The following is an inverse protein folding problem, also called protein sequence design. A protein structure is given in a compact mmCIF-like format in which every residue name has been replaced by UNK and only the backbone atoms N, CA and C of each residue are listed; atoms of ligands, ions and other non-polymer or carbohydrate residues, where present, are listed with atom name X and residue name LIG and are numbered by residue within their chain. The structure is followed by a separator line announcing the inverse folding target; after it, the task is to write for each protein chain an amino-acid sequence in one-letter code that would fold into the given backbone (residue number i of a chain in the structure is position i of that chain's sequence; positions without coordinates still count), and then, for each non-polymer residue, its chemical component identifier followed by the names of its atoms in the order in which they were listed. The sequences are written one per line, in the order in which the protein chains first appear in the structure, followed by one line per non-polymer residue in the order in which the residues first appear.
data_IF_918819643045
#
_entry.id   IF_918819643045
#
_cell.length_a   1.000
_cell.length_b   1.000
_cell.length_c   1.000
_cell.angle_alpha   90.00
_cell.angle_beta   90.00
_cell.angle_gamma   90.00
#
_symmetry.space_group_name_H-M   'P 1'
#
loop_
_entity.id
_entity.type
_entity.pdbx_description
1 polymer ?
#
# COMPACT_ATOMS: atom_id res chain seq x y z
N UNK A 1 -19.59 36.29 7.18
CA UNK A 1 -20.08 34.72 6.48
C UNK A 1 -20.16 33.76 7.67
N UNK A 2 -19.26 33.83 8.65
CA UNK A 2 -19.55 32.58 9.39
C UNK A 2 -21.11 32.41 10.49
N UNK A 3 -21.32 33.69 10.48
CA UNK A 3 -22.74 33.38 11.05
C UNK A 3 -24.21 33.26 10.32
N UNK A 4 -23.96 32.86 8.77
CA UNK A 4 -25.22 32.79 7.83
C UNK A 4 -25.22 31.10 8.27
N UNK A 5 -26.37 31.22 8.48
CA UNK A 5 -26.91 29.91 8.94
C UNK A 5 -26.79 28.08 7.85
N UNK A 6 -26.86 29.09 6.72
CA UNK A 6 -26.10 28.06 5.62
C UNK A 6 -25.39 27.41 5.91
N UNK A 7 -23.96 28.36 6.14
CA UNK A 7 -22.85 28.66 6.50
C UNK A 7 -22.13 26.93 7.37
N UNK A 8 -23.32 27.43 8.43
CA UNK A 8 -23.14 26.89 9.99
C UNK A 8 -23.49 25.81 9.78
N UNK A 9 -24.94 25.18 8.98
CA UNK A 9 -25.41 24.42 8.75
C UNK A 9 -24.18 23.03 7.97
N UNK A 10 -23.56 23.68 7.14
CA UNK A 10 -22.85 23.06 6.10
C UNK A 10 -21.61 23.31 6.71
N UNK A 11 -20.85 23.98 7.74
CA UNK A 11 -19.74 23.08 8.64
C UNK A 11 -19.98 22.02 9.71
N UNK A 12 -21.01 22.33 10.12
CA UNK A 12 -21.48 21.06 11.40
C UNK A 12 -22.01 19.96 10.85
N UNK A 13 -22.71 20.04 9.24
CA UNK A 13 -22.30 18.62 8.47
C UNK A 13 -20.66 17.83 8.09
N UNK A 14 -19.51 18.75 8.00
CA UNK A 14 -18.98 18.59 8.10
C UNK A 14 -17.60 17.85 9.06
N UNK A 15 -18.16 19.11 10.04
CA UNK A 15 -17.46 18.13 11.49
C UNK A 15 -17.98 16.98 11.64
N UNK A 16 -19.34 16.59 11.75
CA UNK A 16 -20.02 14.80 11.76
C UNK A 16 -19.84 13.98 11.19
N UNK A 17 -19.17 14.59 9.79
CA UNK A 17 -18.29 13.52 8.64
C UNK A 17 -17.25 12.94 9.46
N UNK A 18 -16.49 14.37 9.76
CA UNK A 18 -15.21 13.91 10.37
C UNK A 18 -15.19 13.16 11.62
N UNK A 19 -15.99 13.71 12.57
CA UNK A 19 -16.12 12.80 13.85
C UNK A 19 -16.45 11.22 13.58
N UNK A 20 -17.31 11.08 12.77
CA UNK A 20 -17.74 10.06 12.01
C UNK A 20 -16.66 8.93 11.69
N UNK A 21 -15.39 9.71 10.99
CA UNK A 21 -14.15 8.94 10.42
C UNK A 21 -13.56 8.54 11.20
N UNK A 22 -13.40 9.40 12.39
CA UNK A 22 -12.87 8.99 13.87
C UNK A 22 -13.26 7.98 14.44
N UNK A 23 -14.49 8.00 14.52
CA UNK A 23 -14.81 7.07 15.59
C UNK A 23 -15.00 5.41 14.86
N UNK A 24 -14.96 5.16 14.05
CA UNK A 24 -14.64 4.29 12.45
C UNK A 24 -12.72 3.82 12.68
N UNK A 25 -12.08 4.71 13.20
CA UNK A 25 -10.61 4.23 13.46
C UNK A 25 -9.98 4.91 12.11
N UNK A 26 -10.83 6.13 11.36
CA UNK A 26 -9.41 6.59 10.47
C UNK A 26 -9.14 8.17 10.86
N UNK A 27 -8.16 8.46 11.20
CA UNK A 27 -7.12 8.82 11.31
C UNK A 27 -6.90 10.13 10.32
N UNK A 28 -6.54 11.56 10.22
CA UNK A 28 -6.45 12.31 9.72
C UNK A 28 -4.91 12.62 9.90
N UNK A 29 -3.71 12.25 9.09
CA UNK A 29 -2.33 12.58 9.62
C UNK A 29 -1.50 13.05 8.95
N UNK A 30 -0.35 13.78 8.94
CA UNK A 30 0.65 14.90 8.12
C UNK A 30 1.02 13.76 7.03
N UNK A 31 0.63 14.10 5.52
CA UNK A 31 1.19 13.01 5.00
C UNK A 31 0.56 13.57 3.31
N UNK A 32 0.80 13.05 2.26
CA UNK A 32 0.54 13.01 0.83
C UNK A 32 -0.42 11.65 0.59
N UNK A 33 -1.06 11.70 -0.57
CA UNK A 33 -1.15 10.74 -1.47
C UNK A 33 -1.00 10.64 -2.74
N UNK A 34 -0.18 9.82 -3.34
CA UNK A 34 0.66 10.86 -4.55
C UNK A 34 0.63 8.77 -5.46
N UNK A 35 0.74 9.20 -6.83
CA UNK A 35 1.15 7.75 -7.47
C UNK A 35 2.27 7.47 -7.54
N UNK A 36 2.76 6.08 -7.58
CA UNK A 36 4.16 5.94 -7.48
C UNK A 36 4.66 5.47 -9.10
N UNK A 37 5.89 6.11 -8.85
CA UNK A 37 6.53 5.51 -9.93
C UNK A 37 8.10 5.56 -9.99
N UNK A 38 8.80 4.90 -10.31
CA UNK A 38 10.17 5.14 -10.47
C UNK A 38 10.93 6.26 -10.79
N UNK A 39 12.55 6.50 -10.96
CA UNK A 39 13.07 6.83 -10.97
C UNK A 39 13.11 7.37 -12.53
N UNK A 40 12.46 8.42 -13.02
CA UNK A 40 12.59 9.17 -14.11
C UNK A 40 13.80 9.66 -15.01
N UNK A 41 14.59 9.98 -13.89
CA UNK A 41 16.11 10.42 -13.97
C UNK A 41 16.93 9.22 -14.27
N UNK A 42 16.58 7.91 -13.69
CA UNK A 42 17.20 6.85 -13.56
C UNK A 42 17.01 6.47 -14.78
N UNK A 43 15.94 6.18 -15.35
CA UNK A 43 15.16 5.59 -16.69
C UNK A 43 15.85 6.50 -17.87
N UNK A 44 16.09 7.54 -17.72
CA UNK A 44 16.82 8.48 -19.20
C UNK A 44 18.42 7.83 -18.71
N UNK A 45 19.06 7.16 -18.55
CA UNK A 45 20.15 6.78 -17.67
C UNK A 45 20.05 5.23 -18.79
N UNK A 46 19.32 4.29 -18.84
CA UNK A 46 18.68 3.11 -19.45
C UNK A 46 18.50 3.40 -20.45
N UNK A 47 18.43 4.76 -21.43
CA UNK A 47 18.12 4.38 -22.90
C UNK A 47 19.15 4.81 -23.72
N UNK A 48 19.19 3.79 -24.65
CA UNK A 48 20.27 3.91 -25.72
C UNK A 48 20.90 4.91 -26.54
N UNK A 49 21.71 6.11 -26.66
CA UNK A 49 21.98 6.72 -27.50
C UNK A 49 23.23 5.80 -28.68
N UNK A 50 22.22 6.71 -29.87
CA UNK A 50 22.96 6.30 -31.18
C UNK A 50 24.09 8.05 -31.18
N UNK A 51 25.65 7.29 -31.20
CA UNK A 51 26.12 8.38 -31.43
C UNK A 51 26.42 8.66 -33.19
N UNK A 52 25.53 9.36 -34.00
CA UNK A 52 25.59 9.36 -35.32
C UNK A 52 26.86 10.09 -35.50
N UNK A 53 27.56 9.64 -36.33
CA UNK A 53 29.03 9.97 -36.70
C UNK A 53 30.36 8.73 -37.02
N UNK A 54 30.60 7.77 -36.63
CA UNK A 54 31.37 7.30 -36.76
C UNK A 54 30.62 5.65 -37.66
N UNK A 55 31.73 5.05 -38.06
CA UNK A 55 31.37 3.76 -39.00
C UNK A 55 31.26 2.53 -38.14
N UNK A 56 31.43 2.39 -36.87
CA UNK A 56 30.89 1.60 -35.95
C UNK A 56 29.98 1.72 -34.54
N UNK A 57 28.19 1.62 -34.82
CA UNK A 57 27.28 1.82 -33.62
C UNK A 57 27.39 1.15 -32.90
N UNK A 58 28.31 1.72 -31.49
CA UNK A 58 28.42 1.38 -30.16
C UNK A 58 27.34 1.78 -29.60
N UNK A 59 26.39 1.03 -28.84
CA UNK A 59 25.32 1.82 -27.71
C UNK A 59 25.97 1.95 -26.65
N UNK A 60 26.39 3.45 -26.81
CA UNK A 60 26.74 4.34 -25.74
C UNK A 60 25.60 4.98 -24.46
N UNK A 61 25.41 4.22 -23.46
CA UNK A 61 24.08 4.43 -22.66
C UNK A 61 24.57 6.36 -22.47
N UNK A 62 23.74 7.30 -22.04
CA UNK A 62 23.81 8.07 -21.45
C UNK A 62 24.02 8.26 -20.38
N UNK A 63 25.00 8.18 -19.46
CA UNK A 63 26.04 8.23 -17.86
C UNK A 63 25.29 9.58 -17.65
N UNK A 64 23.95 9.52 -17.07
CA UNK A 64 23.84 11.28 -16.31
C UNK A 64 24.55 10.65 -14.62
N UNK A 65 25.54 10.69 -14.36
CA UNK A 65 26.07 10.72 -13.15
C UNK A 65 26.15 11.88 -12.64
N UNK A 66 24.41 12.66 -12.08
CA UNK A 66 24.07 13.82 -11.64
C UNK A 66 23.99 13.45 -10.28
N UNK A 67 24.58 12.74 -9.68
CA UNK A 67 24.66 12.52 -8.12
C UNK A 67 23.57 13.11 -7.27
N UNK A 68 22.15 12.61 -7.87
CA UNK A 68 20.64 12.76 -7.01
C UNK A 68 20.47 11.20 -7.79
N UNK A 69 20.81 10.16 -8.52
CA UNK A 69 20.36 9.27 -8.37
C UNK A 69 19.38 8.34 -7.17
N UNK A 70 18.05 8.32 -7.00
CA UNK A 70 17.41 7.47 -5.76
C UNK A 70 18.19 5.79 -6.04
N UNK A 71 18.21 6.22 -4.65
CA UNK A 71 18.75 4.34 -3.80
C UNK A 71 17.79 3.87 -3.18
N UNK A 72 17.96 2.26 -2.50
CA UNK A 72 17.13 2.03 -1.87
C UNK A 72 16.22 2.34 -0.46
N UNK A 73 17.30 3.75 -0.14
CA UNK A 73 16.87 4.36 1.53
C UNK A 73 16.00 5.79 0.80
N UNK A 74 15.85 6.48 0.02
CA UNK A 74 15.51 7.38 -0.63
C UNK A 74 14.58 7.59 -1.34
N UNK A 75 13.21 8.50 -1.61
CA UNK A 75 12.30 8.98 -2.32
C UNK A 75 12.17 10.37 -2.59
N UNK A 76 11.88 10.67 -3.69
CA UNK A 76 11.58 12.04 -4.19
C UNK A 76 10.06 12.68 -4.58
N UNK A 77 9.45 13.39 -4.18
CA UNK A 77 8.02 13.64 -4.30
C UNK A 77 8.35 15.49 -4.50
N UNK A 78 8.48 15.90 -5.85
CA UNK A 78 7.92 17.11 -6.42
C UNK A 78 6.74 17.95 -5.56
N UNK A 79 7.22 18.83 -5.25
CA UNK A 79 6.31 20.20 -4.19
C UNK A 79 6.01 19.92 -2.56
N UNK A 80 6.45 18.59 -2.41
CA UNK A 80 6.41 18.38 -1.16
C UNK A 80 7.18 19.44 0.12
N UNK A 81 6.54 19.17 1.19
CA UNK A 81 7.21 20.10 2.17
C UNK A 81 7.95 18.84 3.32
N UNK A 82 9.00 18.11 3.39
CA UNK A 82 8.97 17.33 3.65
C UNK A 82 10.28 17.75 5.01
N UNK A 83 10.57 17.42 5.84
CA UNK A 83 11.89 17.63 6.86
C UNK A 83 13.28 16.50 5.98
N UNK A 84 14.20 17.79 5.59
CA UNK A 84 15.20 17.22 5.90
C UNK A 84 15.70 15.80 6.87
N UNK A 85 16.07 14.79 6.83
CA UNK A 85 16.62 13.96 8.02
C UNK A 85 15.55 13.16 8.51
N UNK A 86 14.24 13.71 7.86
CA UNK A 86 12.92 13.10 9.07
C UNK A 86 12.60 11.74 7.92
N UNK A 87 12.61 11.07 8.30
CA UNK A 87 11.53 10.01 7.50
C UNK A 87 10.42 9.84 7.36
N UNK A 88 9.89 9.09 6.45
CA UNK A 88 8.64 9.04 5.60
C UNK A 88 8.33 7.49 5.67
N UNK A 89 7.16 7.19 6.14
CA UNK A 89 6.68 6.06 5.89
C UNK A 89 5.72 5.65 4.76
N UNK A 90 6.32 4.97 3.83
CA UNK A 90 5.18 4.60 2.49
C UNK A 90 4.24 3.49 3.07
N UNK A 91 2.89 4.00 2.46
CA UNK A 91 2.04 2.76 2.86
C UNK A 91 1.27 2.50 1.17
N UNK A 92 0.30 1.73 1.01
CA UNK A 92 -0.42 1.17 -0.17
C UNK A 92 -1.77 0.60 0.41
N UNK A 93 -2.63 1.31 -0.20
CA UNK A 93 -3.96 0.45 0.65
C UNK A 93 -4.39 -0.44 -0.58
N UNK A 94 -4.85 -2.15 0.29
CA UNK A 94 -5.15 -2.27 2.03
C UNK A 94 -3.92 -2.59 2.44
N UNK A 95 -3.51 -1.66 3.76
CA UNK A 95 -2.55 -2.06 4.19
C UNK A 95 -2.79 -2.58 5.59
N UNK A 96 -2.33 -3.72 5.58
CA UNK A 96 -2.43 -4.68 6.50
C UNK A 96 -1.26 -5.59 7.64
N UNK A 97 -0.45 -5.08 7.32
CA UNK A 97 0.49 -6.20 8.70
C UNK A 97 1.98 -5.00 8.10
N UNK A 98 2.87 -5.24 9.04
CA UNK A 98 4.25 -4.39 9.44
C UNK A 98 5.06 -4.57 7.81
N UNK A 99 4.83 -5.76 7.33
CA UNK A 99 5.76 -5.89 6.46
C UNK A 99 5.42 -5.42 5.04
N UNK A 100 4.30 -4.81 4.57
CA UNK A 100 3.70 -4.06 3.66
C UNK A 100 4.14 -2.09 3.96
N UNK A 101 5.22 -2.32 5.13
CA UNK A 101 5.57 -1.00 5.43
C UNK A 101 6.70 -0.28 5.08
N UNK A 102 6.84 0.95 4.45
CA UNK A 102 8.30 1.05 4.13
C UNK A 102 8.66 2.62 4.43
N UNK A 103 9.95 2.84 5.58
CA UNK A 103 10.10 3.98 5.37
C UNK A 103 11.46 4.47 4.74
N UNK A 104 11.14 5.37 4.40
CA UNK A 104 12.48 5.78 3.28
C UNK A 104 12.75 7.48 3.96
N UNK A 105 13.78 8.22 3.44
CA UNK A 105 14.26 9.38 3.39
C UNK A 105 14.00 10.38 2.30
N UNK A 106 13.59 11.51 2.36
CA UNK A 106 13.20 12.36 0.84
C UNK A 106 14.65 12.86 0.72
N UNK A 107 14.42 12.91 -0.80
CA UNK A 107 15.75 13.10 -1.37
C UNK A 107 16.09 14.29 -1.15
N UNK A 108 17.31 14.74 -0.60
CA UNK A 108 17.86 16.02 -0.48
C UNK A 108 18.62 16.77 -1.79
N UNK A 109 17.82 17.67 -2.65
CA UNK A 109 18.30 18.26 -4.00
C UNK A 109 18.99 19.56 -3.74
N UNK A 110 19.98 19.75 -3.23
CA UNK A 110 20.44 21.04 -2.76
C UNK A 110 20.98 21.63 -3.67
N UNK A 111 21.08 21.11 -4.87
CA UNK A 111 20.82 21.64 -6.08
C UNK A 111 19.53 22.52 -7.01
N UNK A 112 18.49 21.95 -6.65
CA UNK A 112 16.88 21.83 -7.16
C UNK A 112 17.05 21.41 -8.63
N UNK A 113 17.95 20.09 -9.15
CA UNK A 113 18.14 19.84 -10.22
C UNK A 113 16.60 19.04 -10.49
N UNK A 114 16.17 18.07 -9.87
CA UNK A 114 14.83 17.35 -9.69
C UNK A 114 14.10 18.43 -10.12
N UNK A 115 14.12 19.06 -8.95
CA UNK A 115 12.46 20.20 -8.97
C UNK A 115 12.05 21.01 -10.36
N UNK A 116 13.52 21.28 -11.13
CA UNK A 116 13.75 21.76 -12.34
C UNK A 116 13.18 20.96 -13.51
N UNK A 117 13.72 19.84 -13.58
CA UNK A 117 13.32 19.05 -14.54
C UNK A 117 11.31 18.39 -14.19
N UNK A 118 11.35 17.96 -12.97
CA UNK A 118 10.39 17.21 -12.52
C UNK A 118 9.30 17.64 -11.24
N UNK A 119 9.38 18.76 -11.08
CA UNK A 119 8.71 19.43 -10.67
C UNK A 119 7.60 19.92 -10.49
N UNK A 120 7.04 19.76 -11.67
CA UNK A 120 5.90 19.80 -12.21
C UNK A 120 4.61 18.68 -11.80
N UNK A 121 5.42 17.11 -11.64
CA UNK A 121 4.68 16.08 -11.21
C UNK A 121 4.52 16.12 -9.91
N UNK A 122 3.39 17.22 -9.38
CA UNK A 122 3.17 16.87 -7.89
C UNK A 122 2.23 15.87 -7.11
N UNK A 123 1.98 15.05 -7.44
CA UNK A 123 1.29 14.01 -7.83
C UNK A 123 1.71 12.56 -7.72
N UNK A 124 3.12 12.75 -7.75
CA UNK A 124 4.31 11.43 -7.80
C UNK A 124 5.09 11.46 -6.59
N UNK A 125 5.33 10.08 -6.53
CA UNK A 125 6.56 9.97 -5.69
C UNK A 125 7.09 8.69 -6.12
N UNK A 126 8.48 9.38 -6.54
CA UNK A 126 9.59 8.22 -7.29
C UNK A 126 10.44 7.62 -6.41
N UNK A 127 10.89 6.42 -6.49
CA UNK A 127 11.41 5.40 -5.67
C UNK A 127 12.89 5.18 -6.47
N UNK A 128 13.79 4.84 -5.98
CA UNK A 128 14.72 4.01 -7.05
C UNK A 128 14.48 2.88 -7.32
N UNK A 129 14.80 2.53 -8.55
CA UNK A 129 15.04 0.86 -9.12
C UNK A 129 15.07 0.33 -8.25
N UNK A 130 16.57 0.17 -7.29
CA UNK A 130 16.79 -0.60 -6.44
C UNK A 130 16.26 -0.91 -5.04
N UNK A 131 15.00 0.11 -5.08
CA UNK A 131 13.74 0.21 -4.17
C UNK A 131 12.79 -1.21 -3.83
N UNK A 132 12.67 -1.36 -2.90
CA UNK A 132 11.67 -2.47 -2.94
C UNK A 132 10.53 -1.92 -2.77
N UNK A 133 10.07 -0.91 -2.80
CA UNK A 133 8.63 -0.34 -2.73
C UNK A 133 7.47 -1.44 -3.76
N UNK A 134 7.81 -1.33 -4.58
CA UNK A 134 6.65 -1.98 -5.26
C UNK A 134 6.73 -3.76 -4.52
N UNK A 135 7.54 -4.33 -4.20
CA UNK A 135 7.29 -5.82 -3.70
C UNK A 135 6.67 -5.80 -1.86
N UNK A 136 6.90 -4.52 -1.37
CA UNK A 136 6.89 -4.36 -0.02
C UNK A 136 5.59 -3.84 0.38
N UNK A 137 4.86 -3.09 -0.83
CA UNK A 137 4.13 -2.23 -0.59
C UNK A 137 2.58 -2.74 -1.10
N UNK A 138 2.30 -4.06 -0.72
CA UNK A 138 1.35 -4.26 -1.56
C UNK A 138 1.08 -5.59 -2.43
N UNK A 139 2.44 -5.33 -3.09
CA UNK A 139 2.02 -5.41 -4.49
C UNK A 139 1.99 -4.63 -5.36
N UNK A 140 2.33 -3.66 -5.39
CA UNK A 140 2.42 -2.41 -6.00
C UNK A 140 3.04 -2.68 -7.16
N UNK A 141 2.26 -1.93 -8.28
CA UNK A 141 3.13 -1.83 -9.47
C UNK A 141 2.54 -0.29 -10.36
N UNK A 142 3.58 -0.20 -11.27
CA UNK A 142 3.62 1.12 -11.75
C UNK A 142 2.50 1.63 -12.78
N UNK A 143 1.31 1.13 -12.92
CA UNK A 143 0.20 1.42 -13.56
C UNK A 143 -0.62 2.16 -13.23
N UNK A 144 -0.48 2.74 -12.24
CA UNK A 144 -0.99 4.32 -11.37
C UNK A 144 -1.75 3.95 -10.08
N UNK A 145 -0.84 2.76 -9.06
CA UNK A 145 -0.76 2.63 -7.73
C UNK A 145 -0.70 4.29 -6.93
N UNK A 146 -1.62 3.93 -5.95
CA UNK A 146 -1.56 5.23 -5.19
C UNK A 146 -0.51 4.83 -3.79
N UNK A 147 -0.23 5.52 -3.61
CA UNK A 147 1.10 5.04 -1.91
C UNK A 147 0.69 6.47 -1.22
N UNK A 148 0.84 6.30 -0.19
CA UNK A 148 0.64 7.39 1.13
C UNK A 148 1.71 7.60 1.55
N UNK A 149 2.22 8.84 1.32
CA UNK A 149 3.45 8.77 2.42
C UNK A 149 3.26 9.84 3.74
N UNK A 150 3.62 9.18 4.60
CA UNK A 150 2.90 9.77 6.10
C UNK A 150 4.30 10.54 6.44
N UNK A 151 4.43 12.22 6.90
CA UNK A 151 5.40 12.16 7.88
C UNK A 151 5.08 12.77 9.35
N UNK A 152 3.84 12.60 9.38
CA UNK A 152 3.49 12.24 11.48
C UNK A 152 4.97 11.76 11.99
N UNK A 153 5.31 12.50 13.00
CA UNK A 153 6.48 11.70 13.89
C UNK A 153 6.19 10.70 14.40
N UNK A 154 4.31 10.45 14.86
CA UNK A 154 4.57 9.62 15.88
C UNK A 154 4.46 8.39 15.10
N UNK A 155 3.53 8.31 14.20
CA UNK A 155 3.36 7.08 13.34
C UNK A 155 4.87 6.37 12.52
N UNK A 156 5.49 7.68 12.30
CA UNK A 156 7.09 7.26 12.03
C UNK A 156 8.06 6.23 12.89
N UNK A 157 7.50 7.12 14.19
CA UNK A 157 7.88 5.76 15.41
C UNK A 157 7.43 4.87 15.65
N UNK A 158 6.53 4.60 15.58
CA UNK A 158 5.19 3.74 15.61
C UNK A 158 6.00 2.71 14.65
N UNK A 159 5.79 2.59 13.42
CA UNK A 159 6.70 1.88 12.39
C UNK A 159 8.39 1.21 12.77
N UNK A 160 9.17 2.56 13.13
CA UNK A 160 10.16 2.13 13.59
C UNK A 160 10.41 1.19 14.57
N UNK A 161 9.66 1.47 15.66
CA UNK A 161 9.40 0.54 16.69
C UNK A 161 9.31 -1.11 16.44
N UNK A 162 8.65 -1.44 15.26
CA UNK A 162 7.74 -2.21 15.04
C UNK A 162 7.90 -2.78 13.47
N UNK A 163 9.72 -2.29 13.05
CA UNK A 163 9.83 -2.91 12.00
C UNK A 163 10.26 -3.98 11.37
N UNK A 164 9.40 -4.40 10.01
CA UNK A 164 9.91 -6.08 9.91
C UNK A 164 10.65 -6.19 9.73
N UNK A 165 11.54 -7.46 10.42
CA UNK A 165 12.86 -8.00 9.56
C UNK A 165 12.79 -8.64 9.05
N UNK A 166 13.33 -8.67 7.85
CA UNK A 166 13.07 -10.45 7.06
C UNK A 166 14.23 -11.24 7.70
N UNK A 167 13.85 -12.70 7.48
CA UNK A 167 15.03 -13.80 8.31
C UNK A 167 16.07 -13.98 7.17
N UNK A 168 16.74 -13.80 7.74
CA UNK A 168 18.25 -14.10 6.98
C UNK A 168 17.70 -15.40 5.98
N UNK A 169 18.42 -15.37 4.76
CA UNK A 169 18.02 -16.21 3.81
C UNK A 169 19.29 -16.67 2.65
N UNK A 170 19.52 -17.78 2.41
CA UNK A 170 20.16 -18.43 1.80
C UNK A 170 20.29 -17.41 0.59
N UNK A 171 21.51 -16.35 0.28
CA UNK A 171 21.41 -15.77 -0.86
C UNK A 171 21.06 -16.47 -2.24
N UNK A 172 20.36 -16.27 -2.66
CA UNK A 172 20.02 -16.63 -4.29
C UNK A 172 20.15 -15.90 -5.13
N UNK A 173 20.84 -16.53 -6.71
CA UNK A 173 20.99 -15.49 -7.35
C UNK A 173 20.24 -14.71 -8.19
N UNK A 174 19.15 -14.85 -7.65
CA UNK A 174 18.04 -13.90 -8.44
C UNK A 174 17.57 -12.57 -7.16
N UNK A 175 18.08 -13.03 -6.35
CA UNK A 175 17.49 -11.67 -5.01
C UNK A 175 18.50 -11.00 -5.19
N UNK A 176 17.29 -9.66 -5.97
CA UNK A 176 17.95 -8.35 -6.17
C UNK A 176 18.12 -7.63 -4.71
N UNK A 177 17.71 -7.69 -3.84
CA UNK A 177 17.78 -7.49 -2.80
C UNK A 177 17.74 -8.37 -1.30
N UNK A 178 18.42 -8.42 0.35
CA UNK A 178 18.42 -9.21 0.93
C UNK A 178 16.69 -8.91 1.84
N UNK A 179 16.27 -8.42 0.95
CA UNK A 179 14.45 -7.89 2.30
C UNK A 179 13.48 -8.33 1.24
N UNK A 180 13.37 -9.41 0.37
CA UNK A 180 12.07 -9.58 -0.53
C UNK A 180 11.41 -10.83 1.04
N UNK A 181 9.60 -10.16 0.99
CA UNK A 181 8.83 -10.88 1.70
C UNK A 181 9.43 -12.39 1.48
N UNK A 182 9.42 -12.93 2.93
CA UNK A 182 9.89 -14.75 2.45
C UNK A 182 8.72 -15.60 2.23
N UNK A 183 7.17 -15.02 2.97
CA UNK A 183 6.01 -15.81 2.93
C UNK A 183 6.29 -16.30 1.12
N UNK A 184 6.61 -17.65 0.87
CA UNK A 184 6.53 -18.14 -0.25
C UNK A 184 5.36 -19.02 -0.32
N UNK A 185 3.97 -18.66 -0.89
CA UNK A 185 2.77 -19.36 -0.81
C UNK A 185 2.70 -20.31 -1.88
N UNK A 186 3.19 -21.43 -2.23
CA UNK A 186 3.00 -22.24 -3.29
C UNK A 186 1.89 -21.98 -4.01
N UNK A 187 1.63 -21.36 -5.40
CA UNK A 187 1.13 -20.94 -6.33
C UNK A 187 0.66 -22.48 -7.36
N UNK A 188 -0.48 -22.57 -7.35
CA UNK A 188 -0.86 -23.29 -8.14
C UNK A 188 -0.34 -22.88 -9.45
N UNK A 189 -0.72 -23.09 -11.04
CA UNK A 189 -0.24 -22.80 -11.92
C UNK A 189 -1.46 -22.18 -12.81
N UNK A 190 -1.32 -21.10 -13.40
CA UNK A 190 -1.91 -20.27 -13.83
C UNK A 190 -2.63 -21.06 -14.87
N UNK A 191 -4.33 -21.27 -14.43
CA UNK A 191 -5.13 -21.43 -15.87
C UNK A 191 -5.33 -20.83 -17.13
N UNK A 192 -4.35 -21.68 -17.81
CA UNK A 192 -4.36 -20.70 -19.63
C UNK A 192 -5.66 -20.97 -19.88
N UNK A 193 -6.66 -19.84 -19.99
CA UNK A 193 -8.02 -19.75 -20.76
C UNK A 193 -8.01 -19.37 -22.18
N UNK A 194 -8.44 -19.56 -23.06
CA UNK A 194 -8.89 -19.37 -24.18
C UNK A 194 -9.73 -17.92 -24.34
N UNK A 195 -9.25 -17.17 -24.96
CA UNK A 195 -9.48 -15.59 -25.09
C UNK A 195 -10.72 -15.51 -25.98
N UNK A 196 -10.45 -16.66 -26.91
CA UNK A 196 -11.64 -16.80 -28.07
C UNK A 196 -13.14 -17.65 -27.50
N UNK A 197 -12.61 -18.40 -26.22
CA UNK A 197 -13.96 -19.15 -25.61
C UNK A 197 -14.90 -17.92 -24.81
N UNK A 198 -16.28 -17.85 -25.23
CA UNK A 198 -17.05 -16.66 -24.84
C UNK A 198 -17.05 -17.70 -23.18
N UNK A 199 -17.15 -18.59 -22.92
CA UNK A 199 -17.57 -19.45 -21.38
C UNK A 199 -16.34 -19.27 -20.47
N UNK A 200 -14.94 -19.47 -21.29
CA UNK A 200 -14.27 -18.95 -20.47
C UNK A 200 -13.96 -17.84 -19.75
N UNK A 201 -14.50 -16.48 -21.06
CA UNK A 201 -14.19 -15.36 -20.82
C UNK A 201 -15.40 -14.66 -19.60
N UNK A 202 -16.59 -15.29 -19.60
CA UNK A 202 -17.55 -15.68 -18.96
C UNK A 202 -17.37 -15.72 -17.46
N UNK A 203 -16.71 -16.71 -17.49
CA UNK A 203 -16.65 -17.55 -15.93
C UNK A 203 -15.27 -16.37 -15.76
N UNK A 204 -14.43 -16.27 -16.39
CA UNK A 204 -12.99 -15.15 -15.79
C UNK A 204 -13.83 -13.90 -14.93
N UNK A 205 -14.62 -13.08 -15.93
CA UNK A 205 -15.37 -11.53 -15.19
C UNK A 205 -15.93 -12.55 -14.00
N UNK A 206 -17.23 -13.22 -13.93
CA UNK A 206 -17.88 -13.61 -12.84
C UNK A 206 -16.96 -14.19 -12.01
N UNK A 207 -16.09 -14.56 -11.53
CA UNK A 207 -14.96 -15.01 -10.54
C UNK A 207 -14.42 -13.65 -10.19
N UNK A 208 -14.44 -12.14 -10.42
CA UNK A 208 -13.87 -10.83 -10.08
C UNK A 208 -15.18 -10.58 -9.61
N UNK A 209 -16.30 -10.87 -9.66
CA UNK A 209 -17.22 -10.08 -8.67
C UNK A 209 -17.33 -10.81 -6.74
N UNK A 210 -16.48 -11.94 -6.84
CA UNK A 210 -16.31 -12.68 -5.82
C UNK A 210 -15.65 -12.13 -5.02
N UNK A 211 -14.67 -11.28 -4.58
CA UNK A 211 -13.67 -10.24 -4.20
C UNK A 211 -13.53 -11.37 -2.83
N UNK A 212 -13.05 -11.75 -1.84
CA UNK A 212 -12.63 -11.97 -0.08
C UNK A 212 -11.96 -11.24 0.46
N UNK A 213 -10.82 -9.75 -0.50
CA UNK A 213 -10.45 -8.92 -0.03
C UNK A 213 -10.85 -8.69 1.35
N UNK A 214 -11.94 -7.76 1.46
CA UNK A 214 -12.65 -7.49 2.53
C UNK A 214 -13.03 -8.55 3.65
N UNK A 215 -12.94 -9.80 3.33
CA UNK A 215 -13.03 -10.66 4.27
C UNK A 215 -11.32 -10.95 5.21
N UNK A 216 -10.67 -11.12 4.17
CA UNK A 216 -8.84 -10.99 4.59
C UNK A 216 -8.76 -10.30 5.85
N UNK A 217 -8.94 -8.47 5.08
CA UNK A 217 -8.51 -7.04 5.77
C UNK A 217 -9.17 -7.07 6.93
N UNK A 218 -10.79 -7.56 7.87
CA UNK A 218 -11.05 -8.06 8.62
C UNK A 218 -10.66 -9.19 9.29
N UNK A 219 -10.40 -10.03 9.08
CA UNK A 219 -9.87 -11.46 9.57
C UNK A 219 -8.46 -11.00 9.97
N UNK A 220 -7.64 -10.35 8.74
CA UNK A 220 -6.10 -9.64 9.74
C UNK A 220 -6.68 -8.49 10.42
N UNK A 221 -7.61 -7.48 10.67
CA UNK A 221 -7.83 -6.21 11.62
C UNK A 221 -8.10 -6.96 12.87
N UNK A 222 -8.81 -8.13 13.12
CA UNK A 222 -9.11 -9.08 14.24
C UNK A 222 -7.48 -9.63 14.79
N UNK A 223 -6.73 -10.46 14.57
CA UNK A 223 -5.42 -10.42 14.79
C UNK A 223 -4.66 -9.55 15.12
N UNK A 224 -4.04 -8.11 14.54
CA UNK A 224 -3.45 -7.16 14.72
C UNK A 224 -3.87 -7.25 16.35
N UNK A 225 -5.14 -6.57 16.50
CA UNK A 225 -5.57 -6.65 18.12
C UNK A 225 -4.97 -7.07 18.86
N UNK A 226 -4.56 -8.69 18.83
CA UNK A 226 -3.88 -9.62 19.70
C UNK A 226 -2.62 -9.44 19.59
N UNK A 227 -2.28 -9.16 18.18
CA UNK A 227 -0.70 -8.86 17.94
C UNK A 227 0.45 -7.95 18.65
N UNK A 228 -0.62 -6.72 18.78
CA UNK A 228 0.15 -5.17 18.81
C UNK A 228 -0.61 -5.13 20.29
N UNK A 229 -1.44 -6.03 21.24
CA UNK A 229 -1.61 -5.39 22.48
C UNK A 229 -1.02 -6.28 23.40
N UNK A 230 -0.38 -5.71 24.53
CA UNK A 230 0.87 -5.93 25.50
C UNK A 230 0.33 -6.73 26.40
N UNK A 231 -1.10 -6.53 26.57
CA UNK A 231 -1.27 -7.37 27.73
C UNK A 231 -2.03 -9.24 27.52
N UNK A 232 -1.89 -9.30 25.65
CA UNK A 232 -1.68 -10.86 25.55
C UNK A 232 -0.60 -11.35 25.52
N UNK A 233 -0.55 -12.90 25.65
CA UNK A 233 0.27 -13.57 25.44
C UNK A 233 1.33 -13.49 24.83
N UNK A 234 2.25 -13.63 25.09
CA UNK A 234 3.64 -13.58 23.67
C UNK A 234 3.75 -14.29 22.77
N UNK A 235 3.16 -16.12 22.95
CA UNK A 235 2.90 -16.30 21.86
C UNK A 235 1.77 -16.55 21.23
N UNK A 236 0.64 -15.98 21.43
CA UNK A 236 -0.32 -15.63 21.24
C UNK A 236 -0.25 -14.24 20.08
N UNK A 237 0.66 -13.62 20.49
CA UNK A 237 1.05 -12.17 19.98
C UNK A 237 1.35 -12.45 18.71
N UNK A 238 2.55 -13.51 18.70
CA UNK A 238 3.58 -13.84 17.79
C UNK A 238 3.16 -14.12 16.69
N UNK A 239 2.30 -15.58 17.29
CA UNK A 239 0.98 -16.13 16.12
C UNK A 239 0.50 -15.09 15.24
N UNK A 240 -0.07 -14.20 16.12
CA UNK A 240 -1.19 -13.04 15.26
C UNK A 240 -0.62 -12.47 14.23
N UNK A 241 0.94 -12.23 14.99
CA UNK A 241 1.41 -10.96 13.72
C UNK A 241 2.07 -11.97 12.43
N UNK A 242 2.79 -13.25 12.47
CA UNK A 242 2.62 -14.35 11.51
C UNK A 242 1.47 -14.32 11.04
N UNK A 243 0.62 -14.53 11.40
CA UNK A 243 -0.99 -14.79 10.75
C UNK A 243 -1.38 -13.53 10.12
N UNK A 244 -1.02 -12.44 10.32
CA UNK A 244 -1.12 -11.20 9.78
C UNK A 244 -0.24 -10.40 9.20
N UNK A 245 0.77 -10.98 8.67
CA UNK A 245 1.64 -11.21 7.58
C UNK A 245 1.25 -12.05 6.43
N UNK A 246 0.64 -13.21 7.17
CA UNK A 246 0.68 -14.19 5.85
C UNK A 246 -0.71 -13.55 5.04
N UNK A 247 -1.65 -13.18 5.82
CA UNK A 247 -3.15 -12.41 5.23
C UNK A 247 -2.82 -11.13 4.23
N UNK A 248 -2.12 -10.72 4.60
CA UNK A 248 -1.27 -9.57 3.79
C UNK A 248 -0.68 -9.99 2.23
N UNK A 249 -0.08 -11.32 2.20
CA UNK A 249 0.30 -11.69 0.93
C UNK A 249 -0.54 -12.22 0.48
N UNK A 250 -1.78 -12.96 1.14
CA UNK A 250 -2.63 -13.76 0.85
C UNK A 250 -3.55 -12.56 -0.06
N UNK A 251 -4.07 -11.47 0.59
CA UNK A 251 -4.91 -9.93 0.22
C UNK A 251 -4.11 -9.79 -1.33
N UNK A 252 -2.98 -9.99 -1.34
CA UNK A 252 -2.53 -9.68 -2.81
C UNK A 252 -2.82 -10.38 -3.75
N UNK A 253 -2.93 -11.73 -3.51
CA UNK A 253 -3.19 -12.94 -4.33
C UNK A 253 -4.34 -13.05 -4.66
N UNK A 254 -5.38 -12.62 -3.53
CA UNK A 254 -7.16 -12.56 -3.97
C UNK A 254 -7.18 -11.08 -4.71
N UNK A 255 -6.03 -10.25 -4.89
CA UNK A 255 -6.44 -9.25 -5.85
C UNK A 255 -6.05 -9.64 -6.95
N UNK A 256 -4.85 -10.37 -7.28
CA UNK A 256 -4.29 -10.39 -8.58
C UNK A 256 -4.92 -12.36 -8.86
N UNK A 257 -6.01 -12.55 -8.22
CA UNK A 257 -6.92 -13.32 -8.73
C UNK A 257 -7.56 -13.09 -9.79
N UNK A 258 -8.02 -12.36 -10.22
CA UNK A 258 -8.83 -12.19 -11.59
C UNK A 258 -7.69 -11.57 -12.98
N UNK A 259 -6.57 -11.70 -12.25
CA UNK A 259 -5.56 -11.69 -13.52
C UNK A 259 -5.13 -13.04 -13.79
N UNK A 260 -4.77 -13.55 -12.66
CA UNK A 260 -4.29 -14.80 -12.97
C UNK A 260 -4.81 -16.54 -12.89
N UNK A 261 -6.32 -16.32 -12.43
CA UNK A 261 -6.91 -17.57 -12.73
C UNK A 261 -6.86 -17.50 -11.13
N UNK A 262 -5.52 -17.67 -9.92
CA UNK A 262 -5.42 -18.17 -9.17
C UNK A 262 -6.09 -17.56 -7.91
N UNK A 263 -6.78 -18.74 -6.70
CA UNK A 263 -7.40 -17.84 -5.24
C UNK A 263 -6.64 -18.88 -4.68
N UNK A 264 -5.95 -17.86 -3.76
CA UNK A 264 -5.64 -18.57 -2.70
C UNK A 264 -6.79 -19.44 -1.70
N UNK A 265 -6.45 -20.22 -1.10
CA UNK A 265 -6.91 -20.81 0.26
C UNK A 265 -6.55 -20.25 1.14
N UNK A 266 -8.04 -19.82 1.90
CA UNK A 266 -8.26 -18.81 3.33
C UNK A 266 -9.29 -19.87 4.06
N UNK A 267 -9.53 -21.26 4.11
CA UNK A 267 -10.24 -21.56 4.93
C UNK A 267 -9.81 -21.52 6.56
N UNK A 268 -8.66 -21.89 6.45
CA UNK A 268 -7.94 -21.47 7.67
C UNK A 268 -7.59 -20.38 8.28
N UNK A 269 -7.72 -19.37 7.86
CA UNK A 269 -8.15 -18.14 8.48
C UNK A 269 -9.49 -17.65 8.23
N UNK A 270 -10.17 -17.90 7.54
CA UNK A 270 -11.56 -17.26 8.15
C UNK A 270 -12.48 -18.13 8.94
N UNK A 271 -12.44 -19.08 8.95
CA UNK A 271 -13.31 -20.41 10.18
C UNK A 271 -13.00 -19.98 11.11
N UNK A 272 -12.13 -18.98 11.67
CA UNK A 272 -11.40 -18.67 13.00
C UNK A 272 -12.32 -17.32 13.65
N UNK A 273 -13.94 -17.30 13.87
CA UNK A 273 -13.81 -16.16 14.03
C UNK A 273 -13.78 -15.59 15.53
N UNK A 274 -13.33 -16.45 16.20
CA UNK A 274 -12.89 -15.97 17.53
C UNK A 274 -12.05 -15.09 18.31
N UNK A 275 -11.96 -14.36 17.40
CA UNK A 275 -10.92 -13.08 18.05
C UNK A 275 -11.73 -12.29 18.09
N UNK A 276 -11.66 -11.34 19.03
CA UNK A 276 -12.43 -10.01 20.06
C UNK A 276 -12.33 -8.81 19.04
N UNK A 277 -13.36 -8.41 18.26
CA UNK A 277 -13.89 -7.44 18.05
C UNK A 277 -13.14 -6.74 18.36
N UNK A 278 -12.99 -5.29 17.91
CA UNK A 278 -12.47 -3.82 18.67
C UNK A 278 -13.82 -3.63 18.98
N UNK A 279 -13.69 -2.25 20.15
CA UNK A 279 -15.04 -1.76 19.97
C UNK A 279 -15.85 -1.10 19.30
N UNK A 280 -14.68 -0.38 18.30
CA UNK A 280 -15.43 0.80 17.10
C UNK A 280 -15.70 -0.27 16.13
N UNK A 281 -15.70 -1.54 15.68
CA UNK A 281 -16.25 -2.12 14.85
C UNK A 281 -17.45 -2.82 15.21
N UNK A 282 -18.12 -3.05 16.38
CA UNK A 282 -19.38 -3.09 16.96
C UNK A 282 -19.94 -1.92 17.00
N UNK A 283 -19.49 -0.85 17.36
CA UNK A 283 -20.36 0.46 17.11
C UNK A 283 -20.40 0.33 15.74
N UNK A 284 -19.59 0.51 14.64
CA UNK A 284 -20.08 0.04 13.33
C UNK A 284 -21.24 -0.34 13.25
N UNK A 285 -21.03 -1.73 13.35
CA UNK A 285 -22.14 -2.89 12.83
C UNK A 285 -23.66 -1.83 13.64
N UNK A 286 -23.59 -1.54 14.59
CA UNK A 286 -24.98 -0.95 15.33
C UNK A 286 -25.26 0.14 14.70
N UNK A 287 -24.48 1.03 14.28
CA UNK A 287 -25.10 2.17 13.71
C UNK A 287 -25.47 1.57 12.34
N UNK A 288 -24.63 0.77 11.41
CA UNK A 288 -25.20 0.24 9.74
C UNK A 288 -27.04 -0.46 9.78
N UNK A 289 -27.19 -1.14 11.37
CA UNK A 289 -28.31 -1.83 11.77
C UNK A 289 -29.32 -0.76 11.96
N UNK A 290 -29.08 0.38 12.60
CA UNK A 290 -30.29 1.50 13.16
C UNK A 290 -30.30 1.70 12.08
N UNK A 291 -29.73 2.48 11.28
CA UNK A 291 -29.64 3.25 9.95
C UNK A 291 -31.03 2.32 8.99
N UNK A 292 -30.52 0.85 8.87
CA UNK A 292 -31.10 0.04 8.09
C UNK A 292 -32.84 0.07 8.50
N UNK A 293 -32.75 -0.31 9.95
CA UNK A 293 -33.88 -0.11 11.11
C UNK A 293 -34.76 1.19 10.65
N UNK A 294 -34.15 2.33 10.42
CA UNK A 294 -34.72 3.72 10.29
C UNK A 294 -34.96 3.91 9.16
N UNK A 295 -34.61 2.92 7.58
CA UNK A 295 -34.94 3.31 6.65
C UNK A 295 -36.31 2.46 6.21
N UNK A 296 -36.61 1.29 7.06
CA UNK A 296 -37.18 0.89 7.25
C UNK A 296 -38.87 1.62 7.59
N UNK A 297 -38.73 2.29 8.40
CA UNK A 297 -39.57 2.89 9.05
C UNK A 297 -39.80 4.62 8.98
N UNK A 298 -39.29 5.26 8.05
CA UNK A 298 -39.83 5.99 6.99
C UNK A 298 -40.61 6.11 5.89
N UNK A 299 -41.76 6.26 6.28
CA UNK A 299 -42.60 6.31 5.00
C UNK A 299 -42.37 7.18 3.71
N UNK A 300 -42.10 6.12 2.83
CA UNK A 300 -42.08 6.76 1.61
C UNK A 300 -42.92 7.91 0.68
N UNK A 301 -42.92 9.02 0.70
CA UNK A 301 -43.39 10.24 0.62
C UNK A 301 -43.62 10.38 -0.65
#
# INVERSE_FOLDING_TARGET
FINEPIYAKRLEAEADKIAEQYAVGRLIVAGDNRYLSGDLLDFLNCLPVTKTGTSKKTNTFINFRWGLELNHQNFFAPGAAYQSGHVCTLLRNPHIARNEEMQLYPLEDSKNLRDQYLGHLTDVVMVGYTSLAAERLGGADYDGDMIKTISDPILNECVKRNIYHDPPRPRSVFSRSHNLPLLMIPTAQPQIRNADDWEARFETVRSTFSSRVGQICNAALDRSIIAYNENSDVEERERCREETETLAILTGLEIDSAKSGIRPDLDEYLIHKTVRRSDFLKYKTLVEEMETRRAWYEPTH
#
